data_IF_432847113019
#
_entry.id   IF_432847113019
#
_cell.length_a   1.000
_cell.length_b   1.000
_cell.length_c   1.000
_cell.angle_alpha   90.00
_cell.angle_beta   90.00
_cell.angle_gamma   90.00
#
_symmetry.space_group_name_H-M   'P 1'
#
loop_
_entity.id
_entity.type
_entity.pdbx_description
1 polymer ?
#
# COMPACT_ATOMS: atom_id res chain seq x y z
N UNK A 1 -15.68 3.03 -6.01
CA UNK A 1 -15.62 2.97 -4.55
C UNK A 1 -14.09 2.31 -4.24
N UNK A 2 -13.63 3.23 -3.74
CA UNK A 2 -12.14 2.36 -3.03
C UNK A 2 -12.05 1.14 -2.21
N UNK A 3 -10.78 0.16 -2.52
CA UNK A 3 -11.14 -1.15 -1.55
C UNK A 3 -10.49 -0.26 -0.64
N UNK A 4 -9.59 0.81 0.00
CA UNK A 4 -9.49 0.97 0.99
C UNK A 4 -9.61 2.61 1.37
N UNK A 5 -9.78 3.05 1.99
CA UNK A 5 -9.43 4.37 2.92
C UNK A 5 -8.75 4.58 3.38
N UNK A 6 -8.09 5.53 3.38
CA UNK A 6 -6.30 6.05 4.06
C UNK A 6 -6.83 6.03 5.55
N UNK A 7 -8.23 6.70 5.81
CA UNK A 7 -8.82 6.43 7.59
C UNK A 7 -8.22 5.04 7.95
N UNK A 8 -9.24 4.07 6.83
CA UNK A 8 -9.02 2.98 7.60
C UNK A 8 -7.42 2.34 7.84
N UNK A 9 -6.47 2.29 6.69
CA UNK A 9 -5.38 2.43 6.55
C UNK A 9 -4.50 2.65 7.68
N UNK A 10 -4.99 4.04 7.81
CA UNK A 10 -4.26 4.58 9.27
C UNK A 10 -4.47 3.68 10.78
N UNK A 11 -6.04 3.28 10.93
CA UNK A 11 -6.21 2.66 11.85
C UNK A 11 -5.77 0.95 12.38
N UNK A 12 -5.49 0.83 10.87
CA UNK A 12 -5.08 -0.79 10.77
C UNK A 12 -3.49 -1.19 11.73
N UNK A 13 -3.02 -2.06 12.59
CA UNK A 13 -1.76 -2.34 12.77
C UNK A 13 -1.10 -2.17 11.68
N UNK A 14 0.49 -2.51 12.18
CA UNK A 14 1.65 -2.22 11.32
C UNK A 14 1.40 -4.12 10.56
N UNK A 15 1.12 -4.84 11.22
CA UNK A 15 0.93 -6.28 10.57
C UNK A 15 0.02 -6.66 9.67
N UNK A 16 -1.70 -6.24 10.43
CA UNK A 16 -2.53 -5.73 9.48
C UNK A 16 -2.36 -5.15 7.72
N UNK A 17 -1.56 -4.41 7.77
CA UNK A 17 -1.10 -2.98 6.60
C UNK A 17 -0.59 -4.32 5.86
N UNK A 18 0.82 -4.71 6.54
CA UNK A 18 1.36 -5.93 5.32
C UNK A 18 1.03 -6.88 4.75
N UNK A 19 -0.18 -7.74 5.85
CA UNK A 19 -1.12 -8.67 5.53
C UNK A 19 -1.83 -8.38 4.32
N UNK A 20 -2.52 -7.12 4.46
CA UNK A 20 -3.56 -6.47 3.38
C UNK A 20 -2.40 -6.29 2.49
N UNK A 21 -1.38 -5.36 2.09
CA UNK A 21 -0.43 -5.65 1.13
C UNK A 21 -0.04 -6.21 0.14
N UNK A 22 0.21 -7.57 0.76
CA UNK A 22 0.72 -8.42 0.15
C UNK A 22 -0.54 -9.65 -0.56
N UNK A 23 -2.12 -9.61 0.00
CA UNK A 23 -3.19 -9.86 -0.22
C UNK A 23 -3.45 -9.24 -2.04
N UNK A 24 -3.25 -7.63 -1.73
CA UNK A 24 -3.65 -7.02 -2.77
C UNK A 24 -2.43 -6.92 -3.70
N UNK A 25 -1.21 -7.46 -3.60
CA UNK A 25 -0.55 -7.62 -4.62
C UNK A 25 -0.58 -8.90 -4.93
N UNK A 26 -0.82 -10.43 -4.61
CA UNK A 26 -0.99 -11.36 -5.00
C UNK A 26 -2.15 -11.32 -5.97
N UNK A 27 -2.99 -10.32 -5.76
CA UNK A 27 -4.69 -10.37 -6.86
C UNK A 27 -4.03 -9.38 -7.65
N UNK A 28 -2.99 -8.87 -7.58
CA UNK A 28 -2.63 -7.82 -8.75
C UNK A 28 -2.00 -8.88 -9.50
N UNK A 29 -1.14 -9.11 -9.34
CA UNK A 29 -0.34 -10.42 -10.05
C UNK A 29 -0.90 -11.51 -10.81
N UNK A 30 -2.11 -11.94 -9.81
CA UNK A 30 -2.59 -12.88 -10.50
C UNK A 30 -3.45 -12.44 -12.02
N UNK A 31 -4.23 -11.44 -11.92
CA UNK A 31 -4.39 -10.61 -12.72
C UNK A 31 -3.92 -9.78 -13.89
N UNK A 32 -2.90 -10.15 -13.56
CA UNK A 32 -1.72 -9.44 -14.51
C UNK A 32 -1.64 -11.01 -15.46
N UNK A 33 -0.81 -11.86 -14.35
CA UNK A 33 -0.96 -12.69 -15.25
C UNK A 33 -1.72 -13.97 -16.21
N UNK A 34 -3.19 -13.50 -15.91
CA UNK A 34 -3.98 -13.62 -16.64
C UNK A 34 -4.04 -12.80 -17.75
N UNK A 35 -3.86 -11.76 -18.04
CA UNK A 35 -3.88 -10.89 -19.03
C UNK A 35 -2.37 -11.36 -20.12
N UNK A 36 -2.32 -11.36 -19.69
CA UNK A 36 -0.72 -12.12 -20.30
C UNK A 36 -0.80 -13.41 -20.68
N UNK A 37 -1.77 -14.31 -20.56
CA UNK A 37 -1.65 -15.35 -21.05
C UNK A 37 -3.58 -15.28 -21.67
N UNK A 38 -3.64 -14.20 -22.23
CA UNK A 38 -4.76 -14.24 -23.35
C UNK A 38 -5.83 -13.96 -22.83
N UNK A 39 -6.26 -13.97 -21.49
CA UNK A 39 -7.21 -13.89 -20.63
C UNK A 39 -7.99 -12.61 -20.69
N UNK A 40 -8.94 -12.42 -21.17
CA UNK A 40 -9.79 -11.10 -20.49
C UNK A 40 -10.26 -10.83 -18.91
N UNK A 41 -10.19 -10.08 -18.47
CA UNK A 41 -10.04 -9.03 -17.22
C UNK A 41 -11.42 -8.49 -17.19
N UNK A 42 -12.58 -9.10 -16.03
CA UNK A 42 -14.00 -9.09 -16.36
C UNK A 42 -14.24 -7.56 -16.13
N UNK A 43 -13.30 -7.03 -14.80
CA UNK A 43 -13.42 -5.90 -14.61
C UNK A 43 -12.19 -5.09 -14.05
N UNK A 44 -11.49 -4.66 -15.56
CA UNK A 44 -10.36 -3.70 -15.07
C UNK A 44 -10.37 -2.45 -14.56
N UNK A 45 -11.78 -1.99 -13.49
CA UNK A 45 -11.54 -1.51 -12.30
C UNK A 45 -10.77 -1.91 -11.13
N UNK A 46 -10.77 -3.13 -11.22
CA UNK A 46 -10.19 -3.92 -10.01
C UNK A 46 -8.77 -3.50 -9.89
N UNK A 47 -7.97 -3.83 -11.52
CA UNK A 47 -6.99 -3.24 -11.27
C UNK A 47 -6.30 -1.78 -10.83
N UNK A 48 -7.42 -1.26 -10.87
CA UNK A 48 -6.60 0.24 -10.71
C UNK A 48 -7.00 0.38 -9.67
N UNK A 49 -7.93 0.21 -8.23
CA UNK A 49 -8.19 0.08 -7.79
C UNK A 49 -7.38 -0.87 -6.52
N UNK A 50 -6.59 -1.84 -6.86
CA UNK A 50 -5.75 -2.26 -6.12
C UNK A 50 -4.76 -1.40 -6.30
N UNK A 51 -4.35 -1.36 -7.66
CA UNK A 51 -2.94 -0.24 -7.64
C UNK A 51 -3.26 0.86 -6.31
N UNK A 52 -3.90 1.97 -6.35
CA UNK A 52 -5.04 2.51 -5.83
C UNK A 52 -4.57 2.01 -4.24
N UNK A 53 -4.93 1.02 -4.07
CA UNK A 53 -4.77 0.64 -2.43
C UNK A 53 -3.47 0.26 -1.84
N UNK A 54 -2.96 -0.14 -2.77
CA UNK A 54 -1.11 -0.93 -2.79
C UNK A 54 -0.63 0.77 -2.58
N UNK A 55 -0.93 1.45 -3.52
CA UNK A 55 -0.14 2.74 -3.27
C UNK A 55 -0.40 3.73 -1.50
N UNK A 56 -1.77 3.56 -1.94
CA UNK A 56 -2.04 4.17 -0.26
C UNK A 56 -1.72 3.31 0.99
N UNK A 57 -1.53 1.81 0.85
CA UNK A 57 -0.86 1.58 2.30
C UNK A 57 0.41 1.60 1.89
N UNK A 58 1.47 1.77 1.37
CA UNK A 58 2.85 1.98 0.86
C UNK A 58 3.23 3.56 1.25
N UNK A 59 2.23 4.47 1.07
CA UNK A 59 1.96 6.04 1.28
C UNK A 59 2.42 6.25 3.07
N UNK A 60 1.34 5.17 3.60
CA UNK A 60 1.01 5.50 4.72
C UNK A 60 1.97 4.83 5.95
N UNK A 61 2.70 3.56 4.84
CA UNK A 61 3.69 3.30 5.81
C UNK A 61 5.04 3.84 5.88
N UNK A 62 5.23 4.71 4.55
CA UNK A 62 6.13 5.39 4.70
C UNK A 62 6.03 7.02 5.36
N UNK A 63 4.75 7.63 5.35
CA UNK A 63 4.69 8.98 6.57
C UNK A 63 4.88 8.46 7.77
N UNK A 64 4.26 6.78 8.48
CA UNK A 64 4.75 6.83 9.87
C UNK A 64 6.18 6.38 9.93
N UNK A 65 7.20 5.99 8.94
CA UNK A 65 8.44 5.61 9.07
C UNK A 65 8.85 7.01 9.60
N UNK A 66 8.56 7.79 8.32
CA UNK A 66 9.48 9.00 8.65
C UNK A 66 9.01 10.06 9.84
N UNK A 67 8.28 9.51 10.42
CA UNK A 67 7.70 10.12 11.82
C UNK A 67 8.94 9.38 12.82
N UNK A 68 8.84 8.46 12.97
CA UNK A 68 9.79 7.32 13.79
C UNK A 68 10.98 8.23 13.74
N UNK A 69 11.63 8.33 12.27
CA UNK A 69 13.26 8.67 12.03
C UNK A 69 13.15 10.11 12.52
N UNK A 70 11.92 11.24 12.24
CA UNK A 70 12.22 12.77 12.65
C UNK A 70 12.18 12.73 13.87
N UNK A 71 11.47 11.73 14.87
CA UNK A 71 11.40 11.68 16.10
C UNK A 71 12.64 11.33 16.73
N UNK A 72 13.57 10.60 16.37
CA UNK A 72 14.68 9.66 16.57
C UNK A 72 15.74 11.15 16.28
N UNK A 73 15.59 11.45 15.11
CA UNK A 73 17.03 12.64 14.42
C UNK A 73 16.36 14.18 15.47
N UNK A 74 15.59 14.38 15.75
CA UNK A 74 15.14 15.47 16.74
C UNK A 74 15.87 15.24 18.01
N UNK A 75 15.86 13.69 18.56
CA UNK A 75 16.78 13.52 19.86
C UNK A 75 18.40 13.42 19.77
N UNK A 76 18.36 13.78 18.57
CA UNK A 76 20.15 13.29 17.77
C UNK A 76 20.29 14.81 17.80
N UNK A 77 19.47 15.94 17.50
CA UNK A 77 19.43 17.43 16.46
C UNK A 77 20.28 16.98 15.52
N UNK A 78 19.82 16.01 15.03
CA UNK A 78 20.40 16.09 13.33
C UNK A 78 19.73 16.17 12.37
N UNK A 79 20.16 16.41 11.30
CA UNK A 79 19.18 16.69 10.28
C UNK A 79 20.02 16.23 9.17
N UNK A 80 19.84 15.92 8.56
CA UNK A 80 20.71 15.67 7.59
C UNK A 80 20.05 16.31 6.51
N UNK A 81 20.79 16.51 5.89
CA UNK A 81 20.76 17.17 4.81
C UNK A 81 19.43 16.45 3.63
#
# INVERSE_FOLDING_TARGET
MPILRVKEIREMSPEERAKKLNEFRTELLRLKTMIKAGGAVENPARIRELRKAIARILTIENEQKRQIEKARESGKGRKSG
#
